data_IF_253901965096
#
_entry.id   IF_253901965096
#
_cell.length_a   1.000
_cell.length_b   1.000
_cell.length_c   1.000
_cell.angle_alpha   90.00
_cell.angle_beta   90.00
_cell.angle_gamma   90.00
#
_symmetry.space_group_name_H-M   'P 1'
#
loop_
_entity.id
_entity.type
_entity.pdbx_description
1 polymer ?
#
# COMPACT_ATOMS: atom_id res chain seq x y z
N UNK A 1 1.19 -10.43 -27.10
CA UNK A 1 0.99 -9.13 -26.81
C UNK A 1 -0.10 -8.60 -25.69
N UNK A 2 -1.15 -9.09 -25.75
CA UNK A 2 -2.32 -7.91 -24.47
C UNK A 2 -1.91 -9.37 -23.58
N UNK A 3 -1.56 -10.48 -22.68
CA UNK A 3 -1.43 -10.93 -22.08
C UNK A 3 -0.18 -11.02 -21.48
N UNK A 4 0.95 -9.96 -22.11
CA UNK A 4 2.36 -9.94 -21.57
C UNK A 4 1.86 -8.34 -21.09
N UNK A 5 1.39 -7.61 -21.66
CA UNK A 5 0.89 -6.35 -21.15
C UNK A 5 0.05 -6.34 -19.73
N UNK A 6 -0.58 -7.27 -19.80
CA UNK A 6 -1.30 -7.52 -18.41
C UNK A 6 -0.93 -8.13 -17.22
N UNK A 7 0.10 -8.67 -17.46
CA UNK A 7 1.36 -9.74 -16.43
C UNK A 7 2.40 -8.48 -15.95
N UNK A 8 2.61 -7.64 -16.97
CA UNK A 8 3.63 -6.11 -16.40
C UNK A 8 3.04 -5.61 -15.58
N UNK A 9 1.65 -5.26 -15.81
CA UNK A 9 0.69 -4.35 -15.13
C UNK A 9 0.63 -5.09 -13.90
N UNK A 10 0.46 -6.07 -13.55
CA UNK A 10 -0.15 -6.70 -12.48
C UNK A 10 0.87 -6.36 -11.63
N UNK A 11 2.01 -7.47 -12.54
CA UNK A 11 3.45 -7.24 -11.29
C UNK A 11 3.75 -5.62 -10.62
N UNK A 12 3.68 -4.65 -11.30
CA UNK A 12 3.71 -3.31 -11.36
C UNK A 12 2.92 -2.79 -9.76
N UNK A 13 1.85 -3.63 -10.20
CA UNK A 13 0.90 -3.47 -8.75
C UNK A 13 1.20 -4.23 -7.92
N UNK A 14 1.84 -5.48 -7.58
CA UNK A 14 2.02 -6.25 -6.28
C UNK A 14 3.21 -5.25 -6.16
N UNK A 15 4.17 -5.04 -6.87
CA UNK A 15 5.29 -4.05 -6.54
C UNK A 15 4.86 -2.77 -5.49
N UNK A 16 4.04 -1.87 -6.47
CA UNK A 16 3.81 -0.71 -5.40
C UNK A 16 2.61 -1.55 -4.21
N UNK A 17 2.37 -2.32 -4.16
CA UNK A 17 1.47 -2.52 -2.87
C UNK A 17 2.23 -3.45 -1.99
N UNK A 18 3.64 -3.87 -2.12
CA UNK A 18 4.56 -4.23 -1.24
C UNK A 18 5.37 -3.15 -0.51
N UNK A 19 5.61 -1.79 -1.82
CA UNK A 19 5.83 -0.35 -1.31
C UNK A 19 4.74 -0.29 -0.51
N UNK A 20 3.55 -0.01 -0.30
CA UNK A 20 2.42 0.43 0.58
C UNK A 20 2.74 -0.59 1.47
N UNK A 21 3.03 -1.92 1.96
CA UNK A 21 3.36 -2.40 3.51
C UNK A 21 3.81 -1.97 3.92
N UNK A 22 5.52 -1.65 3.73
CA UNK A 22 6.70 -1.05 3.91
C UNK A 22 6.43 0.35 4.55
N UNK A 23 5.47 1.30 4.27
CA UNK A 23 4.96 2.47 4.38
C UNK A 23 4.22 2.07 5.70
N UNK A 24 3.31 1.45 5.37
CA UNK A 24 1.91 0.98 6.56
C UNK A 24 3.19 0.27 7.70
N UNK A 25 3.73 -0.50 7.63
CA UNK A 25 4.59 -0.55 8.89
C UNK A 25 5.61 0.30 9.76
N UNK A 26 6.31 0.95 8.34
CA UNK A 26 6.82 2.23 9.30
C UNK A 26 5.39 2.88 10.44
N UNK A 27 4.41 3.07 9.83
CA UNK A 27 3.50 3.47 10.17
C UNK A 27 2.89 3.48 11.84
N UNK A 28 3.08 2.28 11.51
CA UNK A 28 2.51 1.34 12.60
C UNK A 28 3.33 1.42 13.83
N UNK A 29 4.86 1.52 13.18
CA UNK A 29 5.64 1.52 14.58
C UNK A 29 5.86 3.23 15.20
N UNK A 30 5.57 4.05 14.30
CA UNK A 30 5.64 5.29 14.39
C UNK A 30 4.10 5.68 15.21
N UNK A 31 2.93 5.15 15.04
CA UNK A 31 2.18 5.68 15.65
C UNK A 31 1.87 5.16 17.33
N UNK A 32 2.54 3.41 17.50
CA UNK A 32 3.20 3.25 18.56
C UNK A 32 3.61 3.79 19.87
N UNK A 33 4.67 4.52 18.87
CA UNK A 33 5.55 5.44 20.14
C UNK A 33 4.96 6.38 20.71
N UNK A 34 3.88 7.00 19.95
CA UNK A 34 3.13 8.07 20.49
C UNK A 34 1.97 7.46 21.23
N UNK A 35 1.86 6.44 21.41
CA UNK A 35 0.65 5.60 22.42
C UNK A 35 -1.13 5.85 21.60
N UNK A 36 -0.83 6.04 20.20
CA UNK A 36 -2.58 6.12 19.07
C UNK A 36 -2.55 4.39 19.34
N UNK A 37 -3.04 3.63 19.78
CA UNK A 37 -3.99 2.41 19.32
C UNK A 37 -4.55 2.54 18.50
N UNK A 38 -5.62 3.39 18.31
CA UNK A 38 -6.54 3.58 17.61
C UNK A 38 -5.76 3.46 16.28
N UNK A 39 -5.38 4.77 15.36
CA UNK A 39 -4.26 4.73 14.41
C UNK A 39 -3.48 3.93 13.85
N UNK A 40 -2.63 3.22 15.28
CA UNK A 40 -1.77 1.87 15.14
C UNK A 40 -2.84 0.68 14.85
N UNK A 41 -3.86 0.54 15.09
CA UNK A 41 -5.12 -0.57 14.77
C UNK A 41 -5.47 -0.25 13.28
N UNK A 42 -5.29 0.41 13.11
CA UNK A 42 -5.97 1.11 11.35
C UNK A 42 -4.91 1.04 10.57
N UNK A 43 -2.95 1.31 10.89
CA UNK A 43 -2.11 1.26 10.23
C UNK A 43 -1.82 -0.83 9.70
N UNK A 44 -1.73 -1.28 11.00
CA UNK A 44 -2.15 -2.69 11.32
C UNK A 44 -2.96 -3.43 10.57
N UNK A 45 -4.61 -3.06 9.83
CA UNK A 45 -5.68 -3.33 9.32
C UNK A 45 -4.70 -3.23 7.51
N UNK A 46 -4.35 -1.93 7.47
CA UNK A 46 -3.89 -1.74 6.10
C UNK A 46 -3.11 -2.52 5.67
N UNK A 47 -1.90 -2.67 6.24
CA UNK A 47 -0.71 -3.64 6.41
C UNK A 47 -1.35 -5.16 5.88
N UNK A 48 -2.02 -5.62 6.81
CA UNK A 48 -2.41 -6.70 6.35
C UNK A 48 -3.40 -6.85 5.06
N UNK A 49 -4.47 -6.16 4.84
CA UNK A 49 -5.01 -6.33 3.66
C UNK A 49 -3.75 -6.03 2.62
N UNK A 50 -3.10 -5.42 2.35
CA UNK A 50 -2.18 -5.17 1.43
C UNK A 50 -1.44 -6.56 1.42
N UNK A 51 -1.43 -7.04 2.37
CA UNK A 51 -0.47 -8.69 2.27
C UNK A 51 -1.62 -9.21 1.75
N UNK A 52 -2.10 -9.77 2.09
CA UNK A 52 -2.99 -10.95 1.84
C UNK A 52 -3.58 -10.38 0.03
N UNK A 53 -3.76 -9.76 -0.36
CA UNK A 53 -3.99 -9.30 -1.53
C UNK A 53 -2.68 -9.33 -2.69
N UNK A 54 -1.67 -8.92 -2.17
CA UNK A 54 -0.16 -8.95 -2.80
C UNK A 54 -0.27 -10.66 -2.62
N UNK A 55 0.06 -11.06 -2.51
CA UNK A 55 -0.59 -13.03 -2.12
C UNK A 55 -1.05 -13.42 -3.50
N UNK A 56 -2.41 -13.07 -3.21
CA UNK A 56 -3.89 -12.97 -4.42
C UNK A 56 -3.45 -12.90 -5.75
N UNK A 57 -2.85 -12.01 -5.71
CA UNK A 57 -2.15 -11.49 -7.31
C UNK A 57 -0.94 -12.39 -7.80
N UNK A 58 -0.66 -12.66 -6.93
CA UNK A 58 0.87 -13.52 -7.55
C UNK A 58 0.21 -14.65 -7.70
N UNK A 59 -0.94 -15.26 -6.82
CA UNK A 59 -1.33 -16.80 -6.81
C UNK A 59 -2.02 -16.63 -7.90
N UNK A 60 -2.74 -15.80 -8.12
CA UNK A 60 -3.64 -15.80 -9.41
C UNK A 60 -3.22 -15.54 -10.88
N UNK A 61 -2.12 -15.05 -11.30
CA UNK A 61 -1.25 -14.74 -12.66
C UNK A 61 -0.06 -15.31 -12.23
N UNK A 62 0.30 -16.35 -11.27
CA UNK A 62 1.34 -17.20 -11.57
C UNK A 62 2.46 -16.02 -11.73
N UNK A 63 2.82 -15.12 -11.29
CA UNK A 63 3.85 -14.20 -11.00
C UNK A 63 5.24 -14.75 -10.62
N UNK A 64 6.56 -15.17 -11.52
CA UNK A 64 7.28 -14.98 -10.96
C UNK A 64 8.53 -13.90 -10.29
N UNK A 65 7.92 -13.44 -8.88
CA UNK A 65 8.58 -12.47 -7.87
C UNK A 65 10.20 -12.94 -7.93
N UNK A 66 11.00 -12.25 -8.69
CA UNK A 66 12.56 -12.15 -8.55
C UNK A 66 12.84 -11.34 -6.79
N UNK A 67 13.04 -12.86 -5.88
CA UNK A 67 13.07 -12.60 -4.45
C UNK A 67 14.43 -11.58 -4.45
N UNK A 68 14.67 -10.87 -4.87
CA UNK A 68 15.15 -9.86 -3.89
C UNK A 68 14.32 -8.62 -3.42
N UNK A 69 12.76 -8.75 -3.81
CA UNK A 69 12.02 -8.04 -3.05
C UNK A 69 11.55 -8.28 -1.71
N UNK A 70 11.40 -9.99 -1.58
CA UNK A 70 10.68 -10.48 -0.49
C UNK A 70 12.07 -10.34 0.66
N UNK A 71 13.24 -10.98 0.26
CA UNK A 71 14.08 -10.57 1.14
C UNK A 71 14.72 -9.20 1.19
N UNK A 72 14.82 -8.00 0.44
CA UNK A 72 14.77 -6.41 0.65
C UNK A 72 13.53 -6.20 1.55
N UNK A 73 12.51 -6.60 1.78
CA UNK A 73 11.43 -6.21 2.48
C UNK A 73 11.10 -6.64 3.39
N UNK A 74 11.79 -8.23 3.56
CA UNK A 74 12.15 -8.60 4.71
C UNK A 74 13.89 -7.79 5.94
N UNK A 75 14.89 -7.42 4.54
CA UNK A 75 15.82 -7.17 5.03
C UNK A 75 16.12 -5.47 5.36
N UNK A 76 15.46 -4.72 4.75
CA UNK A 76 15.13 -3.06 5.03
C UNK A 76 14.27 -3.02 6.46
N UNK A 77 14.28 -4.55 7.24
CA UNK A 77 13.66 -4.59 8.37
C UNK A 77 14.34 -4.15 9.90
N UNK A 78 15.68 -3.97 9.15
CA UNK A 78 16.41 -3.80 10.87
C UNK A 78 17.21 -2.16 9.71
N UNK A 79 17.59 -2.41 9.51
CA UNK A 79 18.99 -0.58 9.08
C UNK A 79 18.50 0.65 8.84
N UNK A 80 16.71 0.74 8.33
CA UNK A 80 16.96 2.46 8.36
C UNK A 80 15.05 2.61 9.14
N UNK A 81 14.78 1.77 10.15
CA UNK A 81 14.16 2.69 11.25
C UNK A 81 14.32 3.25 12.15
N UNK A 82 15.84 3.51 12.00
CA UNK A 82 16.28 4.66 13.33
C UNK A 82 16.39 6.35 12.78
N UNK A 83 15.40 6.55 11.72
CA UNK A 83 15.27 7.96 11.71
C UNK A 83 13.80 8.63 11.94
N UNK A 84 14.13 9.44 13.58
CA UNK A 84 13.04 9.72 14.43
C UNK A 84 11.93 11.01 12.90
N UNK A 85 11.33 10.34 12.01
CA UNK A 85 10.05 10.98 11.56
C UNK A 85 8.82 11.14 12.31
N UNK A 86 8.49 12.35 12.71
CA UNK A 86 7.23 12.59 13.12
C UNK A 86 6.38 11.96 12.49
N UNK A 87 5.13 11.61 13.48
CA UNK A 87 3.90 11.06 12.74
C UNK A 87 3.79 11.92 11.76
N UNK A 88 3.68 12.76 11.42
CA UNK A 88 3.08 13.69 10.44
C UNK A 88 4.04 13.18 9.09
N UNK A 89 5.12 13.60 9.13
CA UNK A 89 5.79 12.81 8.03
C UNK A 89 5.63 11.43 7.82
N UNK A 90 5.39 10.63 8.49
CA UNK A 90 4.96 9.36 8.29
C UNK A 90 3.78 9.17 7.50
N UNK A 91 2.68 10.16 7.85
CA UNK A 91 1.40 9.67 7.54
C UNK A 91 1.60 10.65 5.76
N UNK A 92 2.35 11.47 5.61
CA UNK A 92 2.94 12.33 4.19
C UNK A 92 3.39 11.07 3.58
N UNK A 93 4.08 10.45 3.89
CA UNK A 93 4.67 9.06 3.21
C UNK A 93 3.46 7.98 3.09
N UNK A 94 2.46 7.90 3.46
CA UNK A 94 1.65 7.13 3.42
C UNK A 94 0.81 7.62 2.66
N UNK A 95 0.58 8.83 2.23
CA UNK A 95 -0.50 9.70 1.18
C UNK A 95 0.23 9.10 -0.18
N UNK A 96 1.95 9.78 -0.51
CA UNK A 96 2.32 9.39 -1.90
C UNK A 96 2.44 8.19 -2.06
N UNK A 97 2.39 7.14 -1.29
CA UNK A 97 1.93 5.72 -1.51
C UNK A 97 0.97 5.30 -1.78
N UNK A 98 -0.39 5.60 -1.53
CA UNK A 98 -1.47 5.51 -1.65
C UNK A 98 -2.02 6.41 -2.97
N UNK A 99 -1.33 7.64 -3.44
CA UNK A 99 -1.30 7.82 -4.69
C UNK A 99 -0.87 7.26 -6.04
N UNK A 100 0.66 6.42 -5.82
CA UNK A 100 1.46 5.38 -6.21
C UNK A 100 0.43 3.94 -6.54
N UNK A 101 -0.55 3.53 -5.72
CA UNK A 101 -0.87 2.48 -5.43
C UNK A 101 -2.43 2.46 -6.54
N UNK A 102 -2.86 4.13 -6.48
CA UNK A 102 -4.33 4.27 -7.58
C UNK A 102 -3.85 4.38 -8.72
N UNK A 103 -2.43 4.47 -9.11
CA UNK A 103 -2.04 4.55 -10.20
C UNK A 103 -2.07 3.59 -11.13
N UNK A 104 -1.42 2.28 -10.44
CA UNK A 104 -1.31 1.20 -10.76
C UNK A 104 -2.39 0.40 -10.54
N UNK A 105 -3.50 0.53 -9.71
CA UNK A 105 -4.52 -0.08 -10.26
C UNK A 105 -5.62 0.46 -11.44
N UNK A 106 -5.48 1.45 -11.17
CA UNK A 106 -6.04 2.09 -12.63
C UNK A 106 -5.41 1.28 -14.24
N UNK A 107 -4.35 0.88 -14.29
CA UNK A 107 -3.36 0.57 -15.35
C UNK A 107 -3.49 -0.77 -14.63
N UNK A 108 -3.60 -1.36 -13.86
CA UNK A 108 -3.70 -3.09 -13.43
C UNK A 108 -5.64 -3.41 -14.00
N UNK A 109 -6.17 -2.35 -14.15
CA UNK A 109 -7.80 -2.96 -14.34
C UNK A 109 -8.02 -2.28 -15.60
N UNK A 110 -7.12 -1.13 -16.40
CA UNK A 110 -7.47 -1.06 -17.78
C UNK A 110 -6.72 -2.35 -18.68
N UNK A 111 -6.12 -2.78 -18.23
CA UNK A 111 -4.70 -3.94 -19.06
C UNK A 111 -5.52 -5.23 -18.79
N UNK A 112 -6.29 -5.12 -17.87
CA UNK A 112 -6.82 -6.74 -17.34
C UNK A 112 -7.73 -7.39 -18.43
N UNK A 113 -8.00 -8.17 -19.17
CA UNK A 113 -8.86 -8.88 -19.96
C UNK A 113 -10.09 -9.39 -19.21
N UNK A 114 -11.51 -9.06 -19.94
CA UNK A 114 -12.26 -8.74 -19.82
C UNK A 114 -12.78 -10.33 -19.24
N UNK A 115 -12.03 -11.21 -19.99
CA UNK A 115 -12.44 -12.45 -19.79
C UNK A 115 -12.28 -13.50 -18.42
N UNK A 116 -11.46 -12.67 -17.50
CA UNK A 116 -11.11 -12.89 -15.89
C UNK A 116 -11.86 -12.37 -14.79
N UNK A 117 -13.45 -12.49 -15.16
CA UNK A 117 -14.34 -11.48 -14.82
C UNK A 117 -13.98 -11.65 -13.06
N UNK A 118 -13.69 -13.02 -12.44
CA UNK A 118 -13.79 -13.07 -11.02
C UNK A 118 -12.33 -12.29 -10.32
N UNK A 119 -11.48 -12.29 -10.94
CA UNK A 119 -10.43 -11.23 -10.87
C UNK A 119 -10.38 -9.29 -11.28
N UNK A 120 -11.21 -9.41 -12.02
CA UNK A 120 -11.45 -8.09 -12.50
C UNK A 120 -12.29 -7.44 -11.56
N UNK A 121 -13.41 -8.08 -10.82
CA UNK A 121 -14.10 -8.01 -9.69
C UNK A 121 -13.65 -7.62 -8.75
N UNK A 122 -12.64 -8.05 -8.05
CA UNK A 122 -11.56 -8.44 -6.74
C UNK A 122 -10.49 -7.07 -6.84
N UNK A 123 -10.22 -6.50 -8.47
CA UNK A 123 -9.30 -5.89 -8.83
C UNK A 123 -10.21 -4.64 -8.04
N UNK A 124 -10.84 -4.44 -8.65
CA UNK A 124 -12.09 -3.36 -8.49
C UNK A 124 -12.58 -2.82 -7.07
N UNK A 125 -12.84 -4.20 -6.60
CA UNK A 125 -12.85 -3.56 -5.26
C UNK A 125 -12.08 -3.40 -4.20
N UNK A 126 -10.77 -3.76 -4.00
CA UNK A 126 -9.41 -3.40 -3.88
C UNK A 126 -9.29 -2.07 -4.19
N UNK A 127 -9.06 -1.82 -5.07
CA UNK A 127 -8.93 -0.62 -5.79
C UNK A 127 -9.88 0.62 -5.16
N UNK A 128 -11.40 0.13 -4.69
CA UNK A 128 -12.43 1.01 -3.64
C UNK A 128 -11.71 1.22 -2.38
N UNK A 129 -11.39 -0.16 -1.60
CA UNK A 129 -10.98 0.21 -0.35
C UNK A 129 -9.45 0.42 -0.55
N UNK A 130 -8.43 0.59 -1.22
CA UNK A 130 -7.37 1.41 -1.50
C UNK A 130 -7.73 2.78 -1.68
N UNK A 131 -8.40 3.91 -2.33
CA UNK A 131 -9.33 4.79 -2.04
C UNK A 131 -10.24 5.12 -1.08
N UNK A 132 -10.96 4.26 -0.21
CA UNK A 132 -11.13 4.66 1.04
C UNK A 132 -9.57 5.18 1.71
N UNK A 133 -8.74 4.36 1.94
CA UNK A 133 -7.71 3.87 2.82
C UNK A 133 -6.87 5.83 2.52
N UNK A 134 -6.66 5.68 0.98
CA UNK A 134 -6.42 6.88 0.79
C UNK A 134 -6.86 8.47 1.45
N UNK A 135 -8.47 7.98 1.15
CA UNK A 135 -9.28 9.35 2.02
C UNK A 135 -9.35 9.65 3.69
N UNK A 136 -9.25 8.37 4.17
CA UNK A 136 -8.60 8.28 5.49
C UNK A 136 -7.27 9.18 5.47
N UNK A 137 -5.99 8.63 5.15
CA UNK A 137 -5.34 8.78 5.28
C UNK A 137 -5.10 11.03 5.06
N UNK A 138 -5.48 11.48 4.07
CA UNK A 138 -5.88 12.55 3.95
C UNK A 138 -6.65 13.21 5.24
N UNK A 139 -7.51 12.81 5.51
CA UNK A 139 -8.69 13.44 6.61
C UNK A 139 -7.20 13.70 7.78
N UNK A 140 -6.26 12.47 8.06
CA UNK A 140 -5.40 12.90 9.27
C UNK A 140 -4.27 13.71 8.81
N UNK A 141 -3.94 13.45 7.60
CA UNK A 141 -2.83 15.19 7.42
C UNK A 141 -3.64 15.92 7.81
N UNK A 142 -4.78 16.19 7.14
CA UNK A 142 -5.79 17.98 7.07
C UNK A 142 -5.63 18.49 9.13
N UNK A 143 -6.07 16.81 9.62
CA UNK A 143 -6.18 17.04 11.36
C UNK A 143 -4.72 17.71 11.69
N UNK A 144 -4.03 17.09 11.07
CA UNK A 144 -2.61 17.17 11.78
C UNK A 144 -1.99 18.77 11.17
N UNK A 145 -2.36 19.13 10.57
CA UNK A 145 -1.89 20.55 9.97
C UNK A 145 -2.66 21.35 10.55
N UNK A 146 -3.94 21.13 11.07
CA UNK A 146 -5.09 22.10 12.40
C UNK A 146 -4.37 22.18 12.98
N UNK A 147 -3.61 21.31 14.02
CA UNK A 147 -3.62 21.18 14.92
C UNK A 147 -2.11 22.56 15.07
N UNK A 148 -1.41 22.06 13.71
CA UNK A 148 -0.17 22.58 13.31
C UNK A 148 0.04 24.09 13.62
N UNK A 149 -0.82 25.02 13.10
CA UNK A 149 -1.50 26.09 12.83
C UNK A 149 -2.50 26.69 14.06
N UNK A 150 -2.88 26.29 15.45
CA UNK A 150 -3.74 26.89 16.49
C UNK A 150 -3.00 27.15 17.14
N UNK A 151 -1.47 26.76 17.10
CA UNK A 151 -0.05 27.60 18.25
C UNK A 151 0.20 28.93 17.86
#
# INVERSE_FOLDING_TARGET
MKNTMMKESILTLVTAIEKRMVVYKKALVSSQKYADNALSKVFQQYYNESYAFSKQLIDDFKLTINLSAEGKIVKMQQDNIDHDRDLYSTIVACRKIEDLCKDSYLDAIRDLDETFISQSFRLREQAENQYMASNHINTLLDCYRLDSQAV
#
